data_IF_709512323097
#
_entry.id   IF_709512323097
#
_cell.length_a   1.000
_cell.length_b   1.000
_cell.length_c   1.000
_cell.angle_alpha   90.00
_cell.angle_beta   90.00
_cell.angle_gamma   90.00
#
_symmetry.space_group_name_H-M   'P 1'
#
loop_
_entity.id
_entity.type
_entity.pdbx_description
1 polymer ?
#
# COMPACT_ATOMS: atom_id res chain seq x y z
N UNK A 1 -2.94 -15.10 -2.96
CA UNK A 1 -3.00 -15.33 -4.36
C UNK A 1 -2.97 -13.62 -5.01
N UNK A 2 -1.95 -12.85 -5.14
CA UNK A 2 -2.68 -11.37 -5.63
C UNK A 2 -3.69 -11.42 -6.48
N UNK A 3 -4.61 -10.74 -6.29
CA UNK A 3 -5.76 -10.26 -6.97
C UNK A 3 -5.59 -9.49 -8.28
N UNK A 4 -6.29 -10.29 -9.81
CA UNK A 4 -5.41 -9.88 -10.71
C UNK A 4 -6.46 -8.90 -11.70
N UNK A 5 -8.05 -8.34 -10.71
CA UNK A 5 -8.22 -6.98 -11.46
C UNK A 5 -7.01 -5.90 -10.12
N UNK A 6 -6.84 -5.70 -9.49
CA UNK A 6 -5.99 -4.76 -8.64
C UNK A 6 -4.97 -5.03 -9.23
N UNK A 7 -3.85 -5.86 -10.13
CA UNK A 7 -3.27 -5.91 -11.23
C UNK A 7 -3.33 -5.33 -12.28
N UNK A 8 -4.33 -5.31 -12.72
CA UNK A 8 -5.13 -4.36 -13.85
C UNK A 8 -5.12 -2.68 -13.58
N UNK A 9 -5.67 -2.41 -12.47
CA UNK A 9 -5.84 -1.39 -12.66
C UNK A 9 -4.42 -1.12 -12.12
N UNK A 10 -3.32 -1.29 -11.50
CA UNK A 10 -2.07 -0.78 -11.13
C UNK A 10 -1.30 -0.62 -12.22
N UNK A 11 -1.69 -1.45 -13.40
CA UNK A 11 -0.64 -1.54 -14.96
C UNK A 11 -1.67 -0.25 -15.93
N UNK A 12 -3.22 -0.28 -15.40
CA UNK A 12 -3.13 1.54 -16.14
C UNK A 12 -2.82 2.25 -15.42
N UNK A 13 -2.98 2.53 -14.27
CA UNK A 13 -2.53 3.70 -13.31
C UNK A 13 -0.80 3.57 -13.90
N UNK A 14 0.10 2.99 -14.01
CA UNK A 14 1.16 3.08 -14.38
C UNK A 14 1.44 3.53 -15.95
N UNK A 15 0.65 3.19 -16.77
CA UNK A 15 0.14 4.17 -18.12
C UNK A 15 -0.15 5.68 -18.18
N UNK A 16 -0.91 5.93 -17.78
CA UNK A 16 -1.66 7.03 -18.06
C UNK A 16 -1.54 7.73 -16.35
N UNK A 17 -1.10 7.50 -15.44
CA UNK A 17 -0.54 8.27 -14.04
C UNK A 17 -1.81 8.20 -13.45
N UNK A 18 -1.51 8.28 -12.20
CA UNK A 18 -2.43 8.29 -10.98
C UNK A 18 -3.09 9.25 -11.10
N UNK A 19 -4.77 8.88 -10.85
CA UNK A 19 -5.95 9.87 -11.30
C UNK A 19 -6.54 10.73 -10.20
N UNK A 20 -5.97 10.18 -8.56
CA UNK A 20 -6.14 10.61 -7.20
C UNK A 20 -5.80 9.95 -6.43
N UNK A 21 -5.09 11.39 -5.59
CA UNK A 21 -4.58 10.44 -4.11
C UNK A 21 -5.03 9.61 -4.00
N UNK A 22 -6.44 8.73 -3.67
CA UNK A 22 -6.50 7.58 -3.08
C UNK A 22 -6.36 6.18 -4.05
N UNK A 23 -5.85 6.87 -5.13
CA UNK A 23 -5.50 5.58 -5.96
C UNK A 23 -3.63 4.90 -5.07
N UNK A 24 -3.34 6.02 -4.24
CA UNK A 24 -2.14 5.12 -3.70
C UNK A 24 -2.71 3.88 -2.41
N UNK A 25 -3.12 3.80 -2.02
CA UNK A 25 -4.10 2.51 -1.49
C UNK A 25 -3.91 1.19 -2.21
N UNK A 26 -4.49 1.60 -3.70
CA UNK A 26 -4.20 0.58 -4.27
C UNK A 26 -2.89 -0.10 -4.35
N UNK A 27 -1.52 0.55 -4.00
CA UNK A 27 -0.51 0.48 -3.93
C UNK A 27 0.02 -0.46 -2.95
N UNK A 28 -0.87 0.19 -1.36
CA UNK A 28 -0.46 -0.72 -0.23
C UNK A 28 -1.41 -1.92 -0.46
N UNK A 29 -2.32 -2.08 -1.13
CA UNK A 29 -3.09 -3.42 -0.97
C UNK A 29 -2.72 -4.49 -2.08
N UNK A 30 -1.87 -3.49 -2.78
CA UNK A 30 -0.82 -4.67 -3.79
C UNK A 30 0.64 -5.19 -2.58
N UNK A 31 0.87 -4.46 -2.05
CA UNK A 31 1.71 -5.01 -1.19
C UNK A 31 1.53 -5.61 0.07
N UNK A 32 0.39 -5.50 0.81
CA UNK A 32 -0.54 -6.31 1.45
C UNK A 32 -0.82 -8.06 0.43
N UNK A 33 -1.26 -8.07 -0.03
CA UNK A 33 -1.33 -9.55 -0.68
C UNK A 33 -0.04 -9.93 -1.05
N UNK A 34 0.96 -9.10 -1.57
CA UNK A 34 2.29 -9.99 -1.57
C UNK A 34 2.72 -10.52 -0.29
N UNK A 35 2.85 -9.29 0.99
CA UNK A 35 3.20 -10.10 2.11
C UNK A 35 2.63 -11.31 2.59
N UNK A 36 1.55 -11.63 1.90
CA UNK A 36 0.80 -13.37 2.61
C UNK A 36 1.67 -14.31 1.29
N UNK A 37 2.19 -13.33 0.57
CA UNK A 37 2.35 -14.81 -0.62
C UNK A 37 3.55 -14.79 -1.03
N UNK A 38 4.76 -13.76 -0.27
CA UNK A 38 6.46 -13.88 -0.58
C UNK A 38 6.61 -13.95 0.52
N UNK A 39 7.13 -15.39 1.25
CA UNK A 39 7.82 -15.16 2.32
C UNK A 39 8.76 -14.35 2.71
N UNK A 40 10.07 -14.04 1.29
CA UNK A 40 11.08 -12.99 1.61
C UNK A 40 10.45 -11.55 2.01
N UNK A 41 9.69 -11.21 1.55
CA UNK A 41 8.46 -10.20 2.00
C UNK A 41 8.37 -9.57 3.60
N UNK A 42 7.75 -10.72 3.68
CA UNK A 42 7.02 -11.33 5.01
C UNK A 42 8.19 -11.09 5.86
N UNK A 43 9.22 -11.28 5.56
CA UNK A 43 10.55 -12.11 6.99
C UNK A 43 11.09 -10.54 7.13
N UNK A 44 11.16 -9.82 5.78
CA UNK A 44 11.84 -8.34 5.88
C UNK A 44 10.72 -7.42 6.65
N UNK A 45 9.27 -7.43 6.51
CA UNK A 45 8.42 -6.78 7.50
C UNK A 45 8.57 -7.71 8.81
N UNK A 46 8.94 -8.86 9.49
CA UNK A 46 9.04 -9.15 10.90
C UNK A 46 10.46 -8.95 11.43
N UNK A 47 11.51 -8.41 10.35
CA UNK A 47 12.58 -7.41 10.63
C UNK A 47 12.79 -5.83 11.35
N UNK A 48 11.72 -5.76 10.83
CA UNK A 48 11.92 -3.99 11.32
C UNK A 48 10.78 -3.70 11.75
N UNK A 49 11.05 -2.65 13.04
CA UNK A 49 10.52 -2.31 14.24
C UNK A 49 8.78 -1.55 13.86
N UNK A 50 8.05 -2.33 14.24
CA UNK A 50 6.52 -1.44 13.77
C UNK A 50 6.79 -0.39 13.83
N UNK A 51 5.65 0.56 12.99
CA UNK A 51 5.73 1.63 12.76
C UNK A 51 4.45 2.36 11.87
N UNK A 52 4.25 3.42 12.06
CA UNK A 52 2.48 4.00 11.35
C UNK A 52 2.95 4.94 10.97
N UNK A 53 2.74 5.23 9.83
CA UNK A 53 3.39 6.19 8.75
C UNK A 53 1.85 6.76 8.56
N UNK A 54 1.77 8.45 8.61
CA UNK A 54 0.53 9.47 8.18
C UNK A 54 1.39 10.24 6.69
N UNK A 55 0.53 9.72 5.50
CA UNK A 55 1.24 10.80 4.62
C UNK A 55 -0.43 11.51 4.55
N UNK A 56 0.41 12.98 3.85
CA UNK A 56 -0.55 14.24 3.87
C UNK A 56 -0.35 14.84 2.22
N UNK A 57 -1.09 14.74 1.65
CA UNK A 57 -1.13 15.21 0.24
C UNK A 57 -1.62 16.99 0.27
N UNK A 58 -0.92 17.66 0.37
CA UNK A 58 -1.44 18.95 1.14
C UNK A 58 -2.37 20.11 0.25
N UNK A 59 -1.97 19.64 -1.38
CA UNK A 59 -2.62 20.51 -2.84
C UNK A 59 -4.06 20.06 -2.52
N UNK A 60 -4.73 18.62 -1.88
CA UNK A 60 -5.72 18.08 -2.05
C UNK A 60 -6.63 18.16 -0.54
N UNK A 61 -5.77 18.38 0.39
CA UNK A 61 -6.14 17.83 1.85
C UNK A 61 -6.69 16.61 2.01
N UNK A 62 -6.18 15.36 1.04
CA UNK A 62 -5.66 14.28 1.60
C UNK A 62 -5.41 13.79 2.39
N UNK A 63 -5.11 12.81 3.08
CA UNK A 63 -4.44 12.18 4.07
C UNK A 63 -5.08 10.41 4.12
N UNK A 64 -3.64 9.57 4.20
CA UNK A 64 -3.77 8.32 4.38
C UNK A 64 -2.32 7.93 5.71
N UNK A 65 -2.67 6.59 6.23
CA UNK A 65 -1.89 5.85 6.83
C UNK A 65 -1.19 4.59 6.08
N UNK A 66 -0.56 4.45 6.50
CA UNK A 66 0.15 2.98 6.26
C UNK A 66 0.57 2.51 7.78
N UNK A 67 0.53 1.10 8.22
CA UNK A 67 1.35 0.31 8.77
C UNK A 67 2.02 -0.56 8.62
N UNK A 68 3.67 -0.75 8.86
CA UNK A 68 4.39 -1.85 8.57
C UNK A 68 4.91 -2.29 9.75
N UNK A 69 5.35 -3.91 9.78
CA UNK A 69 5.83 -4.49 10.79
C UNK A 69 4.95 -5.44 10.93
N UNK A 70 5.96 -6.44 12.07
CA UNK A 70 4.92 -7.60 12.59
C UNK A 70 4.72 -8.96 11.35
N UNK A 71 5.39 -8.59 10.49
CA UNK A 71 5.36 -9.52 9.09
C UNK A 71 4.46 -9.20 8.21
N UNK A 72 3.44 -8.19 8.39
CA UNK A 72 2.17 -7.64 7.85
C UNK A 72 2.25 -5.94 7.40
N UNK A 73 1.49 -5.43 6.40
CA UNK A 73 1.11 -4.19 6.39
C UNK A 73 -0.28 -3.65 6.22
N UNK A 74 -0.52 -2.63 7.30
CA UNK A 74 -1.82 -2.11 6.77
C UNK A 74 -1.73 -0.53 5.98
N UNK A 75 -3.22 -0.62 5.56
CA UNK A 75 -3.51 1.31 5.38
C UNK A 75 -4.74 1.33 5.71
N UNK A 76 -5.23 2.53 5.23
CA UNK A 76 -6.13 3.01 5.53
C UNK A 76 -6.44 4.82 4.61
N UNK A 77 -7.73 4.85 4.63
CA UNK A 77 -8.10 6.78 4.78
C UNK A 77 -7.41 7.38 5.88
N UNK A 78 -7.00 8.53 6.40
CA UNK A 78 -7.02 9.46 7.28
C UNK A 78 -7.54 10.55 7.59
N UNK A 79 -8.32 10.85 8.22
CA UNK A 79 -8.81 12.02 9.45
C UNK A 79 -8.20 13.48 8.30
#
# INVERSE_FOLDING_TARGET
MVDENLLKELKEMREKGASQPSDALKMYEFVKQMAEESEDLKEELEDIDPMAVQLVVTDVKYRYWVSLGDGKIDYGEGD
#
